data_IF_556594583540
#
_entry.id   IF_556594583540
#
_cell.length_a   1.000
_cell.length_b   1.000
_cell.length_c   1.000
_cell.angle_alpha   90.00
_cell.angle_beta   90.00
_cell.angle_gamma   90.00
#
_symmetry.space_group_name_H-M   'P 1'
#
loop_
_entity.id
_entity.type
_entity.pdbx_description
1 polymer ?
#
# COMPACT_ATOMS: atom_id res chain seq x y z
N UNK A 1 1.22 -20.94 -5.94
CA UNK A 1 -0.24 -19.80 -5.75
C UNK A 1 -0.87 -19.75 -7.47
N UNK A 2 -2.44 -20.11 -7.14
CA UNK A 2 -3.35 -19.71 -8.51
C UNK A 2 -3.14 -17.72 -8.88
N UNK A 3 -3.27 -17.55 -9.99
CA UNK A 3 -4.11 -16.21 -10.33
C UNK A 3 -4.49 -15.70 -9.27
N UNK A 4 -5.91 -16.36 -9.22
CA UNK A 4 -7.10 -16.03 -9.22
C UNK A 4 -6.85 -15.49 -7.34
N UNK A 5 -5.74 -16.17 -6.52
CA UNK A 5 -5.67 -16.13 -4.91
C UNK A 5 -4.63 -14.73 -4.92
N UNK A 6 -3.74 -15.43 -5.82
CA UNK A 6 -2.67 -13.99 -5.23
C UNK A 6 -3.61 -12.69 -6.07
N UNK A 7 -4.00 -12.52 -7.18
CA UNK A 7 -4.95 -11.56 -7.27
C UNK A 7 -5.43 -10.91 -5.98
N UNK A 8 -6.61 -11.51 -5.64
CA UNK A 8 -7.59 -11.70 -3.98
C UNK A 8 -6.61 -11.18 -3.21
N UNK A 9 -5.94 -11.79 -2.82
CA UNK A 9 -4.85 -11.47 -1.64
C UNK A 9 -4.17 -9.64 -1.58
N UNK A 10 -3.34 -9.75 -3.26
CA UNK A 10 -2.66 -8.31 -3.39
C UNK A 10 -4.04 -7.25 -2.78
N UNK A 11 -4.86 -7.44 -3.37
CA UNK A 11 -6.67 -6.14 -3.54
C UNK A 11 -6.99 -6.28 -2.28
N UNK A 12 -6.95 -7.36 -1.41
CA UNK A 12 -7.12 -7.49 0.21
C UNK A 12 -6.04 -6.21 0.57
N UNK A 13 -5.01 -6.45 0.77
CA UNK A 13 -3.60 -5.83 1.18
C UNK A 13 -3.51 -3.98 0.96
N UNK A 14 -4.47 -4.17 0.02
CA UNK A 14 -4.07 -3.04 -0.30
C UNK A 14 -5.77 -2.18 -0.50
N UNK A 15 -6.66 -2.34 -0.37
CA UNK A 15 -7.76 -2.19 0.12
C UNK A 15 -7.82 -1.91 1.57
N UNK A 16 -7.35 -2.69 2.65
CA UNK A 16 -7.14 -2.67 4.15
C UNK A 16 -6.07 -1.45 3.99
N UNK A 17 -5.10 -1.33 3.67
CA UNK A 17 -4.37 -0.33 3.33
C UNK A 17 -4.89 0.66 3.23
N UNK A 18 -5.27 1.14 2.65
CA UNK A 18 -6.49 2.58 2.19
C UNK A 18 -7.49 2.68 3.08
N UNK A 19 -8.02 1.90 3.43
CA UNK A 19 -8.57 1.87 4.69
C UNK A 19 -8.07 2.08 6.12
N UNK A 20 -7.02 1.86 6.56
CA UNK A 20 -6.69 2.34 7.46
C UNK A 20 -6.09 3.54 7.01
N UNK A 21 -5.41 3.86 5.81
CA UNK A 21 -5.09 5.31 6.09
C UNK A 21 -6.12 6.11 5.62
N UNK A 22 -7.21 5.74 5.75
CA UNK A 22 -8.96 6.93 5.53
C UNK A 22 -9.16 6.81 7.06
N UNK A 23 -9.10 6.09 7.98
CA UNK A 23 -9.26 6.56 9.31
C UNK A 23 -8.04 7.17 9.91
N UNK A 24 -6.60 6.92 9.39
CA UNK A 24 -5.19 7.38 9.91
C UNK A 24 -5.99 9.29 9.79
N UNK A 25 -5.62 9.32 8.19
CA UNK A 25 -6.51 10.57 7.74
C UNK A 25 -7.18 11.37 8.17
N UNK A 26 -8.38 10.74 8.99
CA UNK A 26 -9.78 11.33 9.39
C UNK A 26 -9.53 11.46 10.91
N UNK A 27 -8.56 10.93 11.85
CA UNK A 27 -7.94 11.24 13.23
C UNK A 27 -7.13 12.32 13.00
N UNK A 28 -6.29 12.09 12.66
CA UNK A 28 -5.48 13.27 11.87
C UNK A 28 -6.03 14.80 11.68
N UNK A 29 -7.15 14.68 11.29
CA UNK A 29 -7.94 15.97 10.72
C UNK A 29 -8.70 16.55 11.62
N UNK A 30 -9.29 15.64 12.59
CA UNK A 30 -10.28 15.95 13.50
C UNK A 30 -8.98 16.20 15.18
N UNK A 31 -7.93 15.79 15.27
CA UNK A 31 -7.12 16.13 16.32
C UNK A 31 -6.21 17.65 15.61
N UNK A 32 -6.45 18.64 14.59
CA UNK A 32 -5.86 19.20 14.00
C UNK A 32 -6.50 20.23 14.34
N UNK A 33 -7.97 20.18 14.26
CA UNK A 33 -9.15 20.45 14.10
C UNK A 33 -9.20 21.34 15.52
N UNK A 34 -9.42 20.24 16.56
CA UNK A 34 -9.24 20.40 18.36
C UNK A 34 -8.18 20.93 18.80
N UNK A 35 -6.93 20.81 18.26
CA UNK A 35 -5.57 21.86 18.45
C UNK A 35 -5.87 22.99 17.87
N UNK A 36 -6.28 23.59 16.93
CA UNK A 36 -5.84 24.81 16.31
C UNK A 36 -7.25 25.82 16.05
N UNK A 37 -8.51 25.09 16.55
CA UNK A 37 -9.86 25.99 16.77
C UNK A 37 -10.54 25.93 15.58
N UNK A 38 -10.41 24.58 14.36
CA UNK A 38 -11.08 24.89 13.36
C UNK A 38 -10.38 24.77 12.26
N UNK A 39 -11.14 24.79 11.15
CA UNK A 39 -10.48 25.52 9.73
C UNK A 39 -10.36 27.15 9.53
N UNK A 40 -9.03 27.48 9.05
CA UNK A 40 -9.29 29.20 8.43
C UNK A 40 -9.94 29.09 7.24
N UNK A 41 -10.08 29.73 6.48
CA UNK A 41 -10.49 30.24 4.91
C UNK A 41 -9.43 29.16 3.82
N UNK A 42 -8.36 28.98 4.59
CA UNK A 42 -6.98 28.53 3.48
C UNK A 42 -7.55 27.25 3.89
N UNK A 43 -8.04 26.45 5.67
CA UNK A 43 -8.58 24.61 5.15
C UNK A 43 -9.28 24.33 4.31
N UNK A 44 -10.02 24.82 4.01
CA UNK A 44 -11.15 24.40 2.58
C UNK A 44 -10.48 24.48 1.23
N UNK A 45 -9.69 24.90 0.74
CA UNK A 45 -9.04 24.65 -0.74
C UNK A 45 -8.06 23.74 0.14
N UNK A 46 -7.27 23.63 1.10
CA UNK A 46 -6.37 22.49 1.48
C UNK A 46 -7.02 21.52 1.74
N UNK A 47 -8.40 21.68 2.15
CA UNK A 47 -9.17 19.77 1.83
C UNK A 47 -9.52 19.65 0.61
N UNK A 48 -9.61 20.55 -0.56
CA UNK A 48 -10.15 19.99 -1.59
C UNK A 48 -8.88 18.90 -2.10
N UNK A 49 -7.45 20.08 -1.79
CA UNK A 49 -6.15 19.14 -2.37
C UNK A 49 -6.17 17.33 -1.61
N UNK A 50 -6.65 17.35 -0.07
CA UNK A 50 -6.61 15.93 0.27
C UNK A 50 -7.25 15.18 -0.41
N UNK A 51 -8.68 15.70 -0.61
CA UNK A 51 -9.43 14.57 -1.57
C UNK A 51 -8.75 13.98 -2.49
N UNK A 52 -8.09 14.94 -3.55
CA UNK A 52 -7.53 14.27 -4.88
C UNK A 52 -6.44 13.62 -5.03
N UNK A 53 -5.59 13.81 -3.50
CA UNK A 53 -4.62 12.94 -3.25
C UNK A 53 -4.69 11.57 -3.13
N UNK A 54 -5.78 11.34 -2.11
CA UNK A 54 -6.87 10.34 -1.41
C UNK A 54 -7.36 9.50 -3.04
N UNK A 55 -8.23 10.39 -3.80
CA UNK A 55 -8.19 9.63 -5.20
C UNK A 55 -7.14 8.98 -5.98
N UNK A 56 -5.57 10.02 -6.03
CA UNK A 56 -5.07 9.37 -6.67
C UNK A 56 -4.23 7.88 -6.13
N UNK A 57 -3.90 8.17 -4.56
CA UNK A 57 -3.86 6.79 -3.70
C UNK A 57 -4.77 5.83 -3.82
N UNK A 58 -5.47 6.16 -4.04
CA UNK A 58 -6.63 4.93 -4.24
C UNK A 58 -6.40 4.17 -5.67
N UNK A 59 -6.36 4.78 -6.77
CA UNK A 59 -6.80 4.64 -8.15
C UNK A 59 -4.79 3.74 -8.24
N UNK A 60 -4.16 4.59 -7.48
CA UNK A 60 -2.35 4.02 -7.26
C UNK A 60 -2.52 2.51 -6.72
N UNK A 61 -3.18 2.38 -5.68
CA UNK A 61 -3.21 0.72 -4.75
C UNK A 61 -3.97 0.29 -5.68
N UNK A 62 -5.05 0.56 -6.24
CA UNK A 62 -5.67 -0.45 -6.88
C UNK A 62 -5.08 -1.02 -8.38
N UNK A 63 -4.33 0.09 -9.21
CA UNK A 63 -3.21 -0.51 -10.29
C UNK A 63 -2.14 -1.35 -9.64
N UNK A 64 -1.39 -1.01 -8.31
CA UNK A 64 -0.35 -1.36 -7.68
C UNK A 64 -0.59 -3.10 -7.44
N UNK A 65 -2.25 -3.65 -7.28
CA UNK A 65 -2.60 -4.40 -6.83
C UNK A 65 -2.82 -5.68 -7.88
N UNK A 66 -3.06 -4.88 -9.16
CA UNK A 66 -3.29 -5.69 -10.13
C UNK A 66 -2.31 -5.98 -10.94
N UNK A 67 -0.76 -5.49 -11.19
CA UNK A 67 0.36 -5.66 -10.96
C UNK A 67 0.71 -6.66 -10.90
N UNK A 68 1.26 -7.85 -11.82
CA UNK A 68 2.22 -8.59 -11.01
C UNK A 68 3.74 -8.54 -10.83
N UNK A 69 4.71 -7.47 -11.24
CA UNK A 69 5.65 -6.68 -11.68
C UNK A 69 6.02 -6.20 -10.40
N UNK A 70 7.20 -6.57 -9.38
CA UNK A 70 7.84 -6.45 -8.03
C UNK A 70 8.31 -4.68 -8.23
N UNK A 71 8.93 -4.45 -9.60
CA UNK A 71 9.82 -3.12 -10.03
C UNK A 71 8.54 -2.36 -10.30
N UNK A 72 7.81 -2.94 -11.23
CA UNK A 72 7.16 -2.46 -11.68
C UNK A 72 5.86 -1.17 -10.55
N UNK A 73 5.45 -2.05 -8.95
CA UNK A 73 4.97 -1.53 -7.96
C UNK A 73 5.71 -0.44 -7.32
N UNK A 74 6.67 -0.34 -7.27
CA UNK A 74 8.06 0.10 -6.78
C UNK A 74 8.33 1.26 -7.60
N UNK A 75 8.23 1.32 -9.07
CA UNK A 75 7.75 2.40 -9.80
C UNK A 75 6.63 3.58 -9.41
N UNK A 76 5.86 2.79 -9.71
CA UNK A 76 4.48 3.44 -9.39
C UNK A 76 4.59 3.72 -7.77
N UNK A 77 4.66 3.47 -7.16
CA UNK A 77 5.05 3.82 -5.72
C UNK A 77 5.94 5.19 -5.78
N UNK A 78 6.97 4.93 -5.94
CA UNK A 78 8.16 6.06 -6.32
C UNK A 78 7.53 7.68 -7.35
N UNK A 79 6.51 7.08 -8.31
CA UNK A 79 5.76 8.31 -8.95
C UNK A 79 5.08 8.54 -8.02
N UNK A 80 3.94 8.23 -7.47
CA UNK A 80 2.98 8.82 -6.22
C UNK A 80 3.53 9.70 -5.41
N UNK A 81 4.72 9.05 -4.67
CA UNK A 81 5.06 9.91 -3.46
C UNK A 81 6.00 10.82 -3.91
N UNK A 82 6.63 10.98 -5.48
CA UNK A 82 7.21 11.67 -6.07
C UNK A 82 6.22 12.93 -6.78
N UNK A 83 5.54 12.43 -7.09
CA UNK A 83 4.29 13.67 -7.32
C UNK A 83 3.49 14.26 -6.25
N UNK A 84 3.04 13.93 -5.26
CA UNK A 84 2.54 14.44 -4.10
C UNK A 84 3.51 15.24 -3.48
N UNK A 85 5.13 15.21 -3.75
CA UNK A 85 6.48 16.02 -3.28
C UNK A 85 6.16 17.10 -4.01
N UNK A 86 6.69 17.01 -5.39
CA UNK A 86 6.49 17.74 -5.99
C UNK A 86 5.17 18.89 -6.32
N UNK A 87 3.88 18.67 -6.28
CA UNK A 87 2.96 19.03 -6.24
C UNK A 87 2.70 20.18 -4.95
N UNK A 88 3.26 19.40 -3.37
CA UNK A 88 3.01 19.88 -2.33
C UNK A 88 3.93 20.58 -1.54
N UNK A 89 5.07 19.83 -1.68
CA UNK A 89 6.38 20.31 -1.13
C UNK A 89 6.56 22.19 -1.07
N UNK A 90 6.36 22.87 -2.24
CA UNK A 90 6.72 24.21 -2.36
C UNK A 90 5.81 25.18 -1.36
N UNK A 91 4.54 24.51 -1.60
CA UNK A 91 3.43 25.83 -0.28
C UNK A 91 2.82 25.17 0.41
N UNK A 92 2.85 23.60 0.81
CA UNK A 92 2.38 23.14 1.63
C UNK A 92 3.17 21.61 2.96
N UNK A 93 4.67 22.14 3.06
CA UNK A 93 5.65 21.32 3.44
C UNK A 93 5.19 20.17 4.35
N UNK A 94 4.63 20.40 4.86
CA UNK A 94 4.27 19.49 6.29
C UNK A 94 3.25 18.48 6.09
N UNK A 95 2.20 18.65 5.14
CA UNK A 95 1.18 17.98 4.46
C UNK A 95 1.67 17.08 3.47
N UNK A 96 2.50 17.60 2.59
CA UNK A 96 3.57 17.15 1.37
C UNK A 96 4.35 15.40 2.19
N UNK A 97 5.19 15.67 3.42
CA UNK A 97 5.50 15.11 4.08
C UNK A 97 4.64 13.77 5.09
N UNK A 98 3.38 14.20 5.24
CA UNK A 98 2.42 13.38 5.84
C UNK A 98 1.74 12.42 4.60
N UNK A 99 1.26 13.13 4.15
CA UNK A 99 0.69 12.63 2.81
C UNK A 99 1.55 11.63 2.05
N UNK A 100 2.87 11.73 1.74
CA UNK A 100 4.07 11.25 1.20
C UNK A 100 4.45 10.17 1.96
N UNK A 101 5.11 10.32 3.38
CA UNK A 101 5.31 8.99 4.03
C UNK A 101 4.15 8.55 4.36
N UNK A 102 2.84 8.86 4.65
CA UNK A 102 1.94 7.83 5.22
C UNK A 102 1.13 7.14 4.03
N UNK A 103 1.05 7.74 2.62
CA UNK A 103 0.38 7.00 1.51
C UNK A 103 1.75 6.02 1.37
N UNK A 104 2.98 6.33 0.94
CA UNK A 104 3.83 5.74 0.78
C UNK A 104 3.98 4.54 1.47
N UNK A 105 4.52 4.54 2.85
CA UNK A 105 4.58 3.39 3.57
C UNK A 105 3.10 2.44 3.52
N UNK A 106 2.34 3.07 3.75
CA UNK A 106 1.25 1.96 3.37
C UNK A 106 0.83 1.04 2.31
N UNK A 107 1.28 1.57 0.92
CA UNK A 107 1.39 1.30 -0.61
C UNK A 107 2.77 0.38 0.04
N UNK A 108 3.69 1.26 0.33
CA UNK A 108 4.64 -0.37 0.63
C UNK A 108 5.16 -1.52 1.60
N UNK A 109 4.25 -1.32 2.63
CA UNK A 109 3.81 -2.13 3.45
C UNK A 109 3.12 -2.94 2.90
N UNK A 110 1.85 -3.13 2.08
CA UNK A 110 0.72 -4.01 1.28
C UNK A 110 1.84 -4.86 0.03
N UNK A 111 2.75 -3.73 -0.36
CA UNK A 111 3.64 -4.97 -1.88
C UNK A 111 4.37 -5.71 -0.65
N UNK A 112 5.20 -5.36 0.52
CA UNK A 112 5.83 -6.12 1.29
C UNK A 112 5.57 -7.35 1.32
N UNK A 113 4.48 -6.82 2.45
CA UNK A 113 3.12 -8.41 2.94
C UNK A 113 2.95 -9.01 2.15
N UNK A 114 2.50 -8.65 0.97
CA UNK A 114 2.34 -9.85 -0.35
C UNK A 114 3.45 -10.49 -1.20
N UNK A 115 4.43 -9.68 -1.26
CA UNK A 115 5.89 -10.65 -1.50
C UNK A 115 5.96 -11.76 -1.04
N UNK A 116 6.37 -11.04 0.68
CA UNK A 116 6.67 -12.36 1.41
C UNK A 116 5.95 -13.40 1.41
N UNK A 117 4.59 -13.30 1.56
CA UNK A 117 3.70 -14.74 1.01
C UNK A 117 4.06 -14.71 -0.21
N UNK A 118 3.99 -14.25 -0.99
CA UNK A 118 4.59 -15.01 -2.42
C UNK A 118 5.90 -15.99 -2.32
N UNK A 119 6.64 -15.27 -1.61
CA UNK A 119 8.61 -16.13 -1.72
C UNK A 119 7.83 -17.44 -1.25
N UNK A 120 7.47 -17.02 0.31
CA UNK A 120 7.13 -18.11 1.39
C UNK A 120 6.39 -19.08 0.70
N UNK A 121 5.39 -19.04 -0.05
CA UNK A 121 4.28 -20.02 -0.70
C UNK A 121 5.54 -20.36 -1.77
N UNK A 122 6.18 -19.96 -2.76
CA UNK A 122 7.19 -20.29 -3.72
C UNK A 122 8.48 -21.75 -3.21
N UNK A 123 8.83 -20.98 -1.75
CA UNK A 123 9.84 -21.55 -0.74
C UNK A 123 9.19 -23.03 -0.51
N UNK A 124 7.86 -22.99 -0.42
CA UNK A 124 7.26 -24.26 0.64
C UNK A 124 7.06 -25.14 -0.32
N UNK A 125 6.38 -24.73 -1.44
CA UNK A 125 6.64 -26.03 -2.76
C UNK A 125 7.58 -26.49 -3.64
N UNK A 126 8.39 -25.43 -3.11
CA UNK A 126 10.25 -26.25 -3.85
C UNK A 126 10.86 -27.21 -2.73
N UNK A 127 10.45 -26.98 -1.85
CA UNK A 127 10.49 -28.06 -0.68
C UNK A 127 9.72 -28.94 -0.20
N UNK A 128 8.56 -29.17 -0.83
CA UNK A 128 7.69 -30.09 -0.99
C UNK A 128 7.71 -31.51 -2.36
N UNK A 129 9.02 -30.18 -3.29
CA UNK A 129 8.81 -31.51 -4.55
C UNK A 129 10.12 -32.33 -4.27
N UNK A 130 11.18 -31.73 -3.69
CA UNK A 130 12.53 -32.73 -3.22
C UNK A 130 12.50 -33.38 -2.13
N UNK A 131 11.23 -33.45 -1.56
CA UNK A 131 11.02 -34.91 -0.89
C UNK A 131 11.54 -36.06 -1.52
N UNK A 132 12.51 -37.07 -1.65
CA UNK A 132 12.23 -38.23 -2.05
C UNK A 132 11.22 -39.15 -1.63
N UNK A 133 10.63 -39.91 -2.67
CA UNK A 133 9.62 -40.59 -2.30
C UNK A 133 10.31 -42.09 -1.44
N UNK A 134 10.18 -41.81 -0.17
CA UNK A 134 10.65 -43.29 0.79
C UNK A 134 10.00 -44.43 0.50
N UNK A 135 11.34 -45.18 -0.14
CA UNK A 135 10.62 -46.67 -0.47
C UNK A 135 9.85 -47.37 0.21
N UNK A 136 8.55 -47.44 0.11
CA UNK A 136 7.86 -48.38 0.55
C UNK A 136 8.67 -49.49 1.49
N UNK A 137 8.98 -49.95 2.50
CA UNK A 137 10.37 -50.83 2.76
C UNK A 137 9.41 -52.35 2.47
N UNK A 138 10.59 -52.76 1.99
CA UNK A 138 10.38 -54.13 1.46
C UNK A 138 10.90 -55.01 2.99
N UNK A 139 9.36 -54.94 3.70
CA UNK A 139 9.49 -56.64 4.81
C UNK A 139 9.04 -57.60 3.78
N UNK A 140 10.09 -58.31 3.24
CA UNK A 140 9.36 -60.04 3.34
C UNK A 140 11.27 -60.49 3.64
#
# INVERSE_FOLDING_TARGET
MNFYTRFAMCLSFHAAGCLAYAFLNDAVVHAYKHLNGGFTSHGVAIGMASYALFYIFLGVNLVAALIPSLIAKLVILALMVGFILLWMLPENPLRALFYGVAQGCVTLLAILATQVIELRWALRNAASRTQPIQPEGTTQ
#
